data_IF_456331949901
#
_entry.id   IF_456331949901
#
_cell.length_a   1.000
_cell.length_b   1.000
_cell.length_c   1.000
_cell.angle_alpha   90.00
_cell.angle_beta   90.00
_cell.angle_gamma   90.00
#
_symmetry.space_group_name_H-M   'P 1'
#
loop_
_entity.id
_entity.type
_entity.pdbx_description
1 polymer ?
#
# COMPACT_ATOMS: atom_id res chain seq x y z
N UNK A 1 -7.05 -10.36 -7.05
CA UNK A 1 -8.60 -9.71 -5.64
C UNK A 1 -9.20 -8.68 -6.61
N UNK A 2 -10.04 -8.34 -6.24
CA UNK A 2 -10.74 -6.85 -6.17
C UNK A 2 -10.09 -6.06 -5.63
N UNK A 3 -9.66 -4.61 -6.13
CA UNK A 3 -9.33 -3.26 -5.18
C UNK A 3 -7.53 -3.11 -5.82
N UNK A 4 -7.64 -3.72 -7.03
CA UNK A 4 -6.78 -2.95 -7.62
C UNK A 4 -5.72 -2.54 -6.80
N UNK A 5 -4.79 -3.79 -5.82
CA UNK A 5 -3.70 -3.49 -5.25
C UNK A 5 -2.56 -3.18 -5.96
N UNK A 6 -1.56 -2.40 -5.41
CA UNK A 6 -0.25 -1.54 -6.30
C UNK A 6 0.46 -1.13 -5.09
N UNK A 7 1.60 -0.65 -5.50
CA UNK A 7 2.58 0.18 -4.27
C UNK A 7 2.97 1.13 -4.92
N UNK A 8 2.66 2.35 -4.36
CA UNK A 8 2.83 3.72 -4.76
C UNK A 8 4.73 4.22 -4.71
N UNK A 9 4.93 4.71 -5.78
CA UNK A 9 6.23 5.33 -6.43
C UNK A 9 6.59 6.30 -5.56
N UNK A 10 8.12 7.20 -5.66
CA UNK A 10 8.65 7.84 -5.30
C UNK A 10 8.80 8.26 -3.79
N UNK A 11 8.10 9.33 -3.14
CA UNK A 11 8.06 9.67 -1.82
C UNK A 11 7.44 8.75 -1.08
N UNK A 12 6.49 7.76 -1.76
CA UNK A 12 5.44 7.13 -0.91
C UNK A 12 5.80 5.48 -1.33
N UNK A 13 7.05 5.36 -1.77
CA UNK A 13 7.82 4.04 -1.64
C UNK A 13 8.13 3.23 -0.64
N UNK A 14 6.79 1.66 -0.24
CA UNK A 14 7.02 0.90 0.54
C UNK A 14 4.81 1.39 1.01
N UNK A 15 4.63 2.10 0.59
CA UNK A 15 3.13 2.28 0.75
C UNK A 15 2.63 1.63 -0.43
N UNK A 16 0.81 1.09 -0.13
CA UNK A 16 0.38 0.32 -1.04
C UNK A 16 -0.78 0.72 -1.06
N UNK A 17 -1.97 0.57 -2.54
CA UNK A 17 -3.39 1.31 -2.45
C UNK A 17 -3.82 0.12 -2.70
N UNK A 18 -4.98 0.30 -2.89
CA UNK A 18 -6.30 -0.43 -3.25
C UNK A 18 -7.31 0.48 -3.40
N UNK A 19 -8.41 -0.05 -3.87
CA UNK A 19 -9.67 0.74 -4.62
C UNK A 19 -11.08 0.23 -3.34
N UNK A 20 -11.39 1.31 -2.77
CA UNK A 20 -12.65 1.52 -1.92
C UNK A 20 -13.18 1.48 -3.22
N UNK A 21 -14.88 2.12 -2.58
CA UNK A 21 -15.99 2.67 -3.22
C UNK A 21 -15.38 3.75 -4.58
N UNK A 22 -15.09 3.31 -5.49
CA UNK A 22 -14.98 4.51 -6.69
C UNK A 22 -15.32 6.14 -6.31
N UNK A 23 -14.37 7.27 -6.16
CA UNK A 23 -12.75 7.27 -6.48
C UNK A 23 -11.99 7.12 -4.98
N UNK A 24 -12.55 6.49 -4.03
CA UNK A 24 -11.52 6.29 -2.55
C UNK A 24 -11.05 5.37 -2.34
N UNK A 25 -9.41 5.76 -1.78
CA UNK A 25 -8.52 4.60 -2.00
C UNK A 25 -7.85 4.73 -0.67
N UNK A 26 -7.72 3.13 -0.65
CA UNK A 26 -6.76 3.09 1.18
C UNK A 26 -5.43 2.82 0.88
N UNK A 27 -4.84 3.62 1.46
CA UNK A 27 -3.30 3.62 1.73
C UNK A 27 -2.70 3.23 2.91
N UNK A 28 -1.80 2.18 2.80
CA UNK A 28 -1.44 1.44 4.20
C UNK A 28 -0.19 1.25 3.58
N UNK A 29 1.10 0.50 4.85
CA UNK A 29 2.24 0.21 4.67
C UNK A 29 2.08 -0.94 5.71
N UNK A 30 3.16 -1.71 5.57
CA UNK A 30 3.73 -3.08 6.55
C UNK A 30 4.37 -2.37 7.69
N UNK A 31 3.84 -2.74 8.71
CA UNK A 31 4.09 -2.72 10.11
C UNK A 31 5.75 -2.75 10.29
N UNK A 32 6.38 -3.95 9.43
CA UNK A 32 7.72 -4.11 10.11
C UNK A 32 8.62 -3.56 9.82
N UNK A 33 9.65 -3.28 10.36
CA UNK A 33 10.64 -2.38 10.02
C UNK A 33 12.23 -2.93 10.91
N UNK A 34 12.81 -3.73 9.30
CA UNK A 34 12.98 -3.45 8.19
C UNK A 34 11.64 -4.32 7.53
N UNK A 35 10.94 -3.82 6.38
CA UNK A 35 9.75 -4.39 5.63
C UNK A 35 10.93 -6.06 5.40
N UNK A 36 10.37 -7.24 5.26
CA UNK A 36 11.22 -8.45 5.11
C UNK A 36 11.20 -8.39 3.51
N UNK A 37 12.55 -8.55 3.10
CA UNK A 37 12.86 -8.64 1.59
C UNK A 37 13.90 -9.80 1.53
N UNK A 38 13.38 -10.04 0.28
CA UNK A 38 14.52 -10.87 -0.51
C UNK A 38 15.76 -10.81 -1.07
N UNK A 39 16.65 -11.25 -1.36
CA UNK A 39 18.06 -10.72 -2.00
C UNK A 39 18.32 -10.06 -3.02
N UNK A 40 16.77 -10.27 -3.46
CA UNK A 40 16.54 -9.01 -5.01
C UNK A 40 15.64 -8.02 -4.83
N UNK A 41 15.54 -7.62 -3.52
CA UNK A 41 14.80 -6.70 -2.61
C UNK A 41 13.21 -6.38 -2.98
N UNK A 42 12.89 -8.12 -3.35
CA UNK A 42 11.41 -7.55 -3.51
C UNK A 42 10.55 -8.20 -1.66
N UNK A 43 9.40 -7.72 -1.48
CA UNK A 43 8.77 -7.96 -0.22
C UNK A 43 8.54 -9.56 -0.24
N UNK A 44 8.55 -9.86 1.17
CA UNK A 44 8.32 -11.54 1.24
C UNK A 44 7.14 -11.43 2.37
N UNK A 45 5.82 -11.21 1.53
CA UNK A 45 4.61 -10.68 2.02
C UNK A 45 4.24 -11.92 3.06
N UNK A 46 4.80 -13.25 3.47
CA UNK A 46 3.84 -14.10 4.10
C UNK A 46 4.90 -13.90 5.57
N UNK A 47 5.69 -13.00 5.71
CA UNK A 47 6.07 -12.43 6.93
C UNK A 47 5.73 -11.38 7.42
N UNK A 48 5.00 -10.65 6.56
CA UNK A 48 4.28 -9.24 6.95
C UNK A 48 2.84 -9.73 7.86
N UNK A 49 3.19 -9.77 9.30
CA UNK A 49 1.74 -9.80 10.13
C UNK A 49 0.77 -8.82 9.93
N UNK A 50 1.34 -7.23 10.22
CA UNK A 50 0.34 -6.50 10.38
C UNK A 50 0.97 -5.05 9.33
N UNK A 51 -0.64 -4.60 9.21
CA UNK A 51 -0.17 -3.30 8.22
C UNK A 51 -1.14 -2.27 9.48
N UNK A 52 -0.29 -0.86 8.94
CA UNK A 52 -0.78 0.28 9.42
C UNK A 52 -1.70 1.32 7.81
N UNK A 53 -2.56 1.54 8.61
CA UNK A 53 -3.37 2.31 7.40
C UNK A 53 -3.12 3.56 7.97
N UNK A 54 -2.60 4.18 6.68
CA UNK A 54 -1.96 5.69 6.53
C UNK A 54 -3.11 6.90 6.16
N UNK A 55 -3.85 6.64 5.67
CA UNK A 55 -5.17 7.12 5.25
C UNK A 55 -6.20 6.76 4.11
N UNK A 56 -7.38 7.54 3.88
CA UNK A 56 -8.09 7.34 2.95
C UNK A 56 -8.45 8.00 1.75
N UNK A 57 -8.12 8.44 0.86
CA UNK A 57 -7.44 9.65 -0.20
C UNK A 57 -8.64 9.34 -1.61
N UNK A 58 -8.89 10.72 -1.77
CA UNK A 58 -9.71 10.47 -3.29
C UNK A 58 -8.26 11.00 -4.37
N UNK A 59 -8.42 11.02 -5.18
CA UNK A 59 -7.16 11.66 -6.34
C UNK A 59 -8.00 12.48 -7.38
N UNK A 60 -9.52 12.24 -7.17
CA UNK A 60 -10.56 12.66 -8.10
C UNK A 60 -10.88 14.22 -7.80
N UNK A 61 -10.27 15.33 -8.34
CA UNK A 61 -10.98 16.78 -7.96
C UNK A 61 -12.40 16.47 -7.93
N UNK A 62 -12.89 16.76 -6.44
CA UNK A 62 -14.60 17.21 -6.85
C UNK A 62 -15.01 18.40 -7.74
N UNK A 63 -15.89 18.38 -8.83
CA UNK A 63 -16.05 19.21 -9.37
C UNK A 63 -16.60 20.26 -8.73
#
# INVERSE_FOLDING_TARGET
IPGRYHELKHNRKGQWSCDLDHPYRLIFEPQEKPIPMDKDGKYIWIKITGIEIIEIINYHKER
#
